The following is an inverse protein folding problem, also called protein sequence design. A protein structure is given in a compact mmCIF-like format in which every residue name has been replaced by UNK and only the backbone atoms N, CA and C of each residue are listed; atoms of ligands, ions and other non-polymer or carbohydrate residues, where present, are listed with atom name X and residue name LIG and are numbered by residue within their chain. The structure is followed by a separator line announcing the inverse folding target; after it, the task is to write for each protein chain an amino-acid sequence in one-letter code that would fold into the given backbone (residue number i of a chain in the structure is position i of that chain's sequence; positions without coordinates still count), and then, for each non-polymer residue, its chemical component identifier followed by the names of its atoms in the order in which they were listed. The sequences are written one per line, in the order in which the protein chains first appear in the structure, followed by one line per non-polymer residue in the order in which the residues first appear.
data_IF_652245103431
#
_entry.id   IF_652245103431
#
_cell.length_a   1.000
_cell.length_b   1.000
_cell.length_c   1.000
_cell.angle_alpha   90.00
_cell.angle_beta   90.00
_cell.angle_gamma   90.00
#
_symmetry.space_group_name_H-M   'P 1'
#
loop_
_entity.id
_entity.type
_entity.pdbx_description
1 polymer ?
#
# COMPACT_ATOMS: atom_id res chain seq x y z
N UNK A 1 7.24 -30.09 0.41
CA UNK A 1 7.20 -28.73 0.31
C UNK A 1 5.53 -29.23 -0.63
N UNK A 2 4.60 -28.30 -0.16
CA UNK A 2 2.95 -28.58 -0.48
C UNK A 2 3.08 -27.34 -1.40
N UNK A 3 1.64 -27.07 -2.17
CA UNK A 3 1.69 -26.52 -3.91
C UNK A 3 1.57 -24.62 -3.15
N UNK A 4 1.14 -24.69 -2.05
CA UNK A 4 0.62 -23.40 -1.73
C UNK A 4 2.36 -22.87 -0.85
N UNK A 5 2.98 -23.51 -0.51
CA UNK A 5 4.33 -23.06 -0.32
C UNK A 5 5.41 -23.15 -1.42
N UNK A 6 5.14 -23.89 -2.32
CA UNK A 6 5.88 -23.96 -3.88
C UNK A 6 5.47 -22.22 -4.30
N UNK A 7 4.55 -22.09 -4.80
CA UNK A 7 4.16 -21.16 -5.33
C UNK A 7 4.49 -19.61 -4.54
N UNK A 8 4.48 -19.64 -3.32
CA UNK A 8 5.20 -18.75 -2.36
C UNK A 8 6.57 -18.24 -2.72
N UNK A 9 7.36 -20.02 -2.87
CA UNK A 9 8.75 -19.34 -3.23
C UNK A 9 8.75 -19.04 -4.30
N UNK A 10 7.75 -19.10 -5.26
CA UNK A 10 7.76 -18.64 -6.43
C UNK A 10 7.84 -16.98 -7.17
N UNK A 11 7.09 -16.73 -5.87
CA UNK A 11 6.76 -15.14 -5.89
C UNK A 11 7.34 -14.09 -5.06
N UNK A 12 8.22 -14.96 -3.61
CA UNK A 12 9.02 -14.70 -2.90
C UNK A 12 9.96 -15.36 -2.86
N UNK A 13 10.94 -15.49 -3.47
CA UNK A 13 12.22 -16.54 -3.24
C UNK A 13 12.79 -16.45 -2.43
N UNK A 14 12.84 -17.87 -1.40
CA UNK A 14 13.80 -17.49 -0.16
C UNK A 14 15.26 -17.11 -0.35
N UNK A 15 15.68 -17.20 -1.72
CA UNK A 15 17.40 -16.56 -1.58
C UNK A 15 17.23 -15.07 -1.61
N UNK A 16 15.88 -14.50 -1.54
CA UNK A 16 15.77 -12.92 -1.15
C UNK A 16 15.82 -12.78 0.51
N UNK A 17 15.57 -13.57 1.22
CA UNK A 17 14.86 -13.32 2.34
C UNK A 17 15.73 -14.56 3.61
N UNK A 18 15.85 -15.61 2.97
CA UNK A 18 16.23 -16.23 4.04
C UNK A 18 17.44 -16.20 5.02
N UNK A 19 18.50 -14.91 4.17
CA UNK A 19 19.59 -14.64 5.25
C UNK A 19 19.26 -13.40 5.77
N UNK A 20 18.48 -12.93 5.70
CA UNK A 20 18.24 -11.96 6.73
C UNK A 20 16.85 -11.63 7.49
N UNK A 21 16.65 -10.80 8.24
CA UNK A 21 15.88 -10.66 9.59
C UNK A 21 14.29 -10.04 8.66
N UNK A 22 13.24 -11.12 8.53
CA UNK A 22 12.14 -10.98 8.03
C UNK A 22 11.25 -10.45 9.39
N UNK A 23 10.39 -9.24 9.38
CA UNK A 23 8.94 -9.32 10.50
C UNK A 23 8.22 -9.89 9.73
N UNK A 24 7.26 -10.78 9.98
CA UNK A 24 5.77 -11.03 9.70
C UNK A 24 4.63 -10.43 10.76
N UNK A 25 3.58 -9.68 10.12
CA UNK A 25 2.73 -9.32 10.51
C UNK A 25 1.46 -10.27 10.77
N UNK A 26 1.37 -10.86 11.99
CA UNK A 26 0.18 -12.11 12.25
C UNK A 26 -0.71 -11.35 13.47
N UNK A 27 -1.87 -11.49 12.77
CA UNK A 27 -3.12 -11.77 13.40
C UNK A 27 -3.93 -12.24 13.91
N UNK A 28 -3.68 -13.57 14.26
CA UNK A 28 -3.97 -15.05 14.27
C UNK A 28 -5.39 -15.24 13.07
N UNK A 29 -5.81 -14.50 12.39
CA UNK A 29 -6.83 -14.90 11.09
C UNK A 29 -6.22 -15.83 10.46
N UNK A 30 -6.62 -16.88 9.36
CA UNK A 30 -6.55 -17.72 8.89
C UNK A 30 -5.50 -16.96 8.00
N UNK A 31 -5.15 -16.00 6.80
CA UNK A 31 -4.41 -15.56 6.10
C UNK A 31 -3.35 -15.47 6.70
N UNK A 32 -2.90 -14.45 8.03
CA UNK A 32 -2.06 -14.15 8.77
C UNK A 32 -1.16 -15.33 9.68
N UNK A 33 -2.01 -16.52 9.48
CA UNK A 33 -1.09 -17.96 9.95
C UNK A 33 -0.85 -18.55 8.89
N UNK A 34 -1.70 -18.60 7.88
CA UNK A 34 -0.90 -19.61 6.29
C UNK A 34 0.46 -18.71 5.89
N UNK A 35 0.22 -17.33 6.06
CA UNK A 35 1.47 -16.71 5.31
C UNK A 35 2.88 -17.06 6.62
N UNK A 36 2.24 -16.92 7.57
CA UNK A 36 3.70 -17.28 8.73
C UNK A 36 3.98 -19.11 8.70
N UNK A 37 2.85 -19.95 8.73
CA UNK A 37 3.34 -21.25 8.31
C UNK A 37 3.84 -21.55 6.89
N UNK A 38 3.73 -20.90 6.30
CA UNK A 38 4.34 -21.27 4.94
C UNK A 38 5.97 -20.68 4.79
N UNK A 39 5.96 -19.28 5.28
CA UNK A 39 7.11 -18.90 5.54
C UNK A 39 8.07 -19.90 6.05
N UNK A 40 7.45 -19.53 7.08
CA UNK A 40 8.44 -20.73 8.07
C UNK A 40 8.86 -22.22 7.37
N UNK A 41 7.55 -22.92 7.20
CA UNK A 41 8.19 -24.16 6.33
C UNK A 41 9.21 -24.03 5.24
N UNK A 42 9.38 -22.93 4.06
CA UNK A 42 10.35 -22.56 3.64
C UNK A 42 11.32 -22.27 4.24
N UNK A 43 12.12 -21.39 5.11
CA UNK A 43 12.60 -21.27 6.57
C UNK A 43 13.32 -22.41 6.55
N UNK A 44 12.35 -23.68 7.24
CA UNK A 44 13.01 -24.72 7.27
C UNK A 44 13.67 -25.63 6.53
N UNK A 45 12.66 -25.45 5.13
CA UNK A 45 13.37 -26.24 3.77
C UNK A 45 14.94 -25.65 3.80
N UNK A 46 14.78 -24.75 3.15
CA UNK A 46 16.02 -23.85 2.54
C UNK A 46 16.86 -23.20 3.88
N UNK A 47 17.05 -23.14 4.77
CA UNK A 47 17.40 -22.73 5.42
C UNK A 47 18.25 -21.42 5.37
N UNK A 48 19.16 -21.04 6.21
CA UNK A 48 19.90 -19.60 6.34
C UNK A 48 19.93 -19.36 7.16
N UNK A 49 20.62 -17.46 7.30
CA UNK A 49 21.60 -16.99 9.35
C UNK A 49 20.05 -16.20 9.54
N UNK A 50 19.08 -16.06 8.60
CA UNK A 50 18.40 -14.94 8.96
C UNK A 50 17.24 -15.09 10.11
N UNK A 51 16.67 -14.21 10.30
CA UNK A 51 15.86 -14.47 11.72
C UNK A 51 14.52 -14.41 11.00
N UNK A 52 13.30 -14.80 11.59
CA UNK A 52 11.93 -14.74 11.68
C UNK A 52 11.19 -13.86 13.15
N UNK A 53 10.83 -13.00 12.70
CA UNK A 53 10.59 -12.52 14.13
C UNK A 53 8.51 -12.14 13.78
N UNK A 54 7.70 -12.22 14.77
CA UNK A 54 6.29 -12.01 14.15
C UNK A 54 6.12 -11.01 15.34
N UNK A 55 5.68 -10.04 14.43
CA UNK A 55 4.96 -9.16 15.31
C UNK A 55 3.67 -9.15 15.02
N UNK A 56 3.06 -9.05 16.24
CA UNK A 56 1.53 -8.91 16.87
C UNK A 56 0.83 -7.52 17.54
N UNK A 57 -0.12 -6.82 17.05
CA UNK A 57 -0.68 -5.41 17.43
C UNK A 57 -2.38 -5.81 17.65
N UNK A 58 -2.11 -5.68 19.12
CA UNK A 58 -3.71 -5.86 20.04
C UNK A 58 -4.00 -4.31 20.31
N UNK A 59 -5.80 -4.52 19.01
CA UNK A 59 -6.14 -3.11 19.10
C UNK A 59 -6.40 -2.89 20.37
N UNK A 60 -7.34 -4.04 21.23
CA UNK A 60 -7.61 -3.77 22.31
C UNK A 60 -9.44 -3.03 22.03
N UNK A 61 -10.13 -3.59 20.76
CA UNK A 61 -11.50 -3.27 20.50
C UNK A 61 -12.00 -3.70 20.85
N UNK A 62 -12.79 -5.46 21.07
CA UNK A 62 -12.87 -6.31 21.80
C UNK A 62 -12.34 -7.06 22.93
N UNK A 63 -12.11 -6.50 23.64
CA UNK A 63 -12.28 -6.83 25.20
C UNK A 63 -11.76 -8.37 24.61
N UNK A 64 -11.70 -9.29 25.78
CA UNK A 64 -11.47 -10.36 25.53
C UNK A 64 -11.10 -11.14 24.87
N UNK A 65 -11.49 -11.31 23.79
CA UNK A 65 -11.36 -11.69 22.36
C UNK A 65 -10.07 -11.26 21.76
N UNK A 66 -10.04 -10.36 21.58
CA UNK A 66 -8.28 -9.32 21.32
C UNK A 66 -7.25 -9.67 21.89
N UNK A 67 -7.18 -10.66 23.59
CA UNK A 67 -6.62 -10.82 24.50
C UNK A 67 -6.33 -12.69 23.88
N UNK A 68 -7.83 -13.06 23.45
CA UNK A 68 -7.49 -14.44 23.67
C UNK A 68 -6.97 -14.85 22.30
N UNK A 69 -6.98 -13.61 21.34
CA UNK A 69 -5.76 -13.43 19.46
C UNK A 69 -4.36 -13.99 19.80
N UNK A 70 -4.34 -12.45 20.75
CA UNK A 70 -2.68 -12.41 21.40
C UNK A 70 -2.03 -13.85 22.20
N UNK A 71 -2.73 -14.19 22.56
CA UNK A 71 -2.90 -15.70 23.52
C UNK A 71 -2.58 -16.85 22.31
N UNK A 72 -3.23 -17.01 21.30
CA UNK A 72 -3.56 -17.75 20.73
C UNK A 72 -1.90 -17.29 19.35
N UNK A 73 -1.39 -16.15 18.92
CA UNK A 73 -0.53 -15.95 18.51
C UNK A 73 0.96 -15.87 19.65
N UNK A 74 1.01 -15.57 20.33
CA UNK A 74 2.22 -16.11 21.65
C UNK A 74 1.90 -17.53 21.64
N UNK A 75 1.30 -18.33 21.89
CA UNK A 75 1.18 -19.70 21.99
C UNK A 75 1.79 -20.73 20.36
N UNK A 76 1.48 -19.90 19.48
CA UNK A 76 1.80 -20.26 17.86
C UNK A 76 3.14 -20.50 18.03
N UNK A 77 3.58 -18.63 18.00
CA UNK A 77 5.27 -18.61 17.90
C UNK A 77 6.07 -19.81 19.16
N UNK A 78 5.71 -19.49 20.29
CA UNK A 78 6.67 -20.98 21.50
C UNK A 78 6.54 -22.47 20.83
N UNK A 79 5.19 -22.74 20.19
CA UNK A 79 5.08 -23.92 19.31
C UNK A 79 6.33 -24.40 18.20
N UNK A 80 6.35 -23.10 17.42
CA UNK A 80 7.26 -23.38 16.37
C UNK A 80 9.10 -22.57 16.81
N UNK A 81 9.02 -22.54 18.44
CA UNK A 81 10.69 -21.38 18.29
C UNK A 81 10.78 -19.71 17.57
N UNK A 82 9.79 -19.09 17.41
CA UNK A 82 9.92 -17.85 16.40
C UNK A 82 9.79 -17.08 17.41
N UNK A 83 10.53 -16.45 17.67
CA UNK A 83 10.45 -14.88 18.19
C UNK A 83 9.09 -13.66 18.07
N UNK A 84 8.43 -13.63 19.34
CA UNK A 84 7.32 -12.73 19.23
C UNK A 84 6.98 -11.62 19.84
N UNK A 85 7.06 -10.60 19.09
CA UNK A 85 6.76 -9.25 20.09
C UNK A 85 4.92 -8.85 19.45
N UNK A 86 4.61 -8.24 20.83
CA UNK A 86 3.77 -8.10 20.92
C UNK A 86 3.25 -6.31 21.61
N UNK A 87 2.79 -5.89 20.75
CA UNK A 87 2.09 -4.35 21.30
C UNK A 87 0.95 -4.10 21.39
N UNK A 88 0.30 -3.71 22.21
CA UNK A 88 -1.12 -3.24 22.46
C UNK A 88 -1.37 -1.89 22.60
N UNK A 89 -2.61 -1.48 22.26
CA UNK A 89 -2.89 -0.27 21.71
C UNK A 89 -3.32 0.37 23.27
N UNK A 90 -2.37 1.76 23.55
CA UNK A 90 -3.11 2.45 24.76
C UNK A 90 -4.47 2.61 25.09
N UNK A 91 -5.11 2.36 26.28
CA UNK A 91 -6.58 2.60 26.61
C UNK A 91 -6.91 3.63 25.75
N UNK A 92 -8.11 3.71 24.89
CA UNK A 92 -8.53 5.28 24.65
C UNK A 92 -8.03 5.86 23.65
N UNK A 93 -6.55 5.18 23.00
CA UNK A 93 -6.60 5.92 22.43
C UNK A 93 -6.69 5.93 20.28
N UNK A 94 -7.31 4.61 20.15
CA UNK A 94 -8.27 4.46 19.05
C UNK A 94 -9.78 4.61 19.52
N UNK A 95 -10.21 5.90 18.74
CA UNK A 95 -11.58 6.28 19.54
C UNK A 95 -12.39 5.49 18.65
N UNK A 96 -14.02 5.20 19.20
CA UNK A 96 -14.62 4.45 18.31
C UNK A 96 -15.52 4.84 17.66
N UNK A 97 -16.22 4.52 16.31
CA UNK A 97 -16.75 4.81 15.02
C UNK A 97 -16.02 4.62 14.03
N UNK A 98 -16.84 4.12 13.39
CA UNK A 98 -17.05 4.14 11.75
C UNK A 98 -15.69 3.59 10.94
N UNK A 99 -15.53 3.94 9.52
CA UNK A 99 -14.44 3.93 8.87
C UNK A 99 -12.79 4.85 9.11
N UNK A 100 -13.49 5.50 10.49
CA UNK A 100 -12.58 6.28 11.11
C UNK A 100 -11.44 5.36 11.84
N UNK A 101 -12.10 4.47 12.59
CA UNK A 101 -11.83 3.25 13.52
C UNK A 101 -10.97 2.28 12.70
N UNK A 102 -11.13 1.52 11.86
CA UNK A 102 -10.36 0.89 10.84
C UNK A 102 -8.78 1.61 10.52
N UNK A 103 -8.94 2.96 9.88
CA UNK A 103 -8.28 4.13 9.70
C UNK A 103 -6.68 4.06 11.14
N UNK A 104 -7.77 4.47 12.21
CA UNK A 104 -6.74 4.56 13.09
C UNK A 104 -5.53 3.68 13.76
N UNK A 105 -6.55 1.93 13.72
CA UNK A 105 -6.08 1.24 13.88
C UNK A 105 -5.48 0.53 12.99
N UNK A 106 -5.29 0.73 12.02
CA UNK A 106 -4.02 0.23 11.19
C UNK A 106 -3.11 1.08 10.98
N UNK A 107 -3.47 2.48 11.08
CA UNK A 107 -2.27 3.56 11.55
C UNK A 107 -1.53 2.88 12.67
N UNK A 108 -1.52 2.77 13.65
CA UNK A 108 -0.65 2.71 14.97
C UNK A 108 -0.35 0.82 14.64
N UNK A 109 -1.51 0.01 14.18
CA UNK A 109 -0.23 -1.55 13.70
C UNK A 109 0.70 -0.73 13.04
N UNK A 110 0.52 -0.05 11.94
CA UNK A 110 1.79 -0.15 11.18
C UNK A 110 2.48 0.97 11.46
N UNK A 111 2.77 1.76 12.45
CA UNK A 111 3.73 2.43 13.26
C UNK A 111 4.62 1.67 14.41
N UNK A 112 3.56 0.23 14.87
CA UNK A 112 4.50 -0.62 15.62
C UNK A 112 4.69 -1.16 14.97
N UNK A 113 4.63 -1.53 14.01
CA UNK A 113 5.42 -2.87 12.68
C UNK A 113 6.73 -2.15 12.29
N UNK A 114 6.62 -0.78 11.65
CA UNK A 114 7.99 -0.04 11.21
C UNK A 114 9.15 0.02 12.36
N UNK A 115 8.28 0.22 13.77
CA UNK A 115 9.09 0.08 14.92
C UNK A 115 9.76 -0.73 15.22
N UNK A 116 9.20 -1.67 15.16
CA UNK A 116 10.03 -3.25 15.50
C UNK A 116 10.34 -3.59 14.26
N UNK A 117 10.60 -3.27 12.84
CA UNK A 117 11.16 -3.54 11.98
C UNK A 117 13.21 -2.42 12.07
N UNK A 118 12.77 -0.99 12.58
CA UNK A 118 14.03 -0.57 12.82
C UNK A 118 15.08 -1.10 13.88
N UNK A 119 13.95 -1.12 14.79
CA UNK A 119 14.86 -2.25 16.49
C UNK A 119 15.28 -3.53 15.94
N UNK A 120 15.02 -4.19 14.85
CA UNK A 120 15.54 -6.07 14.79
C UNK A 120 16.19 -5.74 13.74
N UNK A 121 16.44 -4.36 12.94
CA UNK A 121 17.14 -4.94 11.49
C UNK A 121 16.86 -5.48 10.57
N UNK A 122 15.15 -5.55 10.46
CA UNK A 122 14.09 -5.97 9.21
C UNK A 122 14.62 -5.89 8.22
N UNK A 123 14.92 -6.66 7.31
CA UNK A 123 15.04 -6.39 5.83
C UNK A 123 13.81 -6.35 5.03
N UNK A 124 12.72 -6.73 5.66
CA UNK A 124 11.33 -7.57 4.58
C UNK A 124 10.23 -7.11 6.32
N UNK A 125 9.39 -6.26 6.14
CA UNK A 125 8.17 -6.84 6.67
C UNK A 125 6.62 -7.11 5.62
N UNK A 126 6.76 -8.03 6.20
CA UNK A 126 5.24 -9.10 5.28
C UNK A 126 4.08 -9.44 5.92
N UNK A 127 3.15 -9.18 4.94
CA UNK A 127 1.53 -8.84 5.43
C UNK A 127 1.33 -9.50 4.75
N UNK A 128 -0.26 -10.73 5.30
CA UNK A 128 -0.86 -11.29 4.17
C UNK A 128 -2.33 -11.29 3.79
N UNK A 129 -2.22 -9.94 2.63
CA UNK A 129 -2.86 -9.56 1.95
C UNK A 129 -3.11 -10.84 1.00
N UNK A 130 -4.25 -10.78 0.52
CA UNK A 130 -4.72 -12.03 -0.27
C UNK A 130 -5.45 -11.21 -1.96
N UNK A 131 -5.92 -11.91 -3.17
CA UNK A 131 -6.19 -11.89 -4.28
C UNK A 131 -7.67 -11.09 -3.84
N UNK A 132 -8.58 -12.03 -2.57
CA UNK A 132 -9.83 -11.61 -2.65
C UNK A 132 -9.23 -9.85 -1.83
N UNK A 133 -8.77 -9.54 -1.26
CA UNK A 133 -8.24 -8.22 -0.57
C UNK A 133 -7.80 -6.78 -1.69
N UNK A 134 -7.46 -7.68 -2.38
CA UNK A 134 -7.02 -7.15 -3.98
C UNK A 134 -8.23 -6.67 -4.80
N UNK A 135 -9.34 -7.69 -4.83
CA UNK A 135 -10.31 -7.21 -5.35
C UNK A 135 -11.30 -6.84 -4.94
N UNK A 136 -11.65 -6.60 -3.63
CA UNK A 136 -12.22 -5.37 -2.82
C UNK A 136 -11.29 -3.75 -2.84
N UNK A 137 -10.48 -4.21 -2.71
CA UNK A 137 -9.61 -2.52 -2.95
C UNK A 137 -10.01 -1.98 -4.21
N UNK A 138 -9.80 -2.70 -5.06
CA UNK A 138 -10.21 -2.75 -6.79
C UNK A 138 -11.51 -2.14 -6.77
N UNK A 139 -12.31 -2.60 -6.56
CA UNK A 139 -13.80 -2.32 -6.35
C UNK A 139 -14.18 -1.29 -5.79
N UNK A 140 -13.85 -1.25 -4.75
CA UNK A 140 -13.65 0.04 -3.48
C UNK A 140 -13.04 1.30 -4.45
N UNK A 141 -11.66 1.12 -5.36
CA UNK A 141 -11.43 2.16 -5.45
C UNK A 141 -12.49 2.64 -6.85
N UNK A 142 -13.01 1.48 -7.80
CA UNK A 142 -14.32 2.23 -8.90
C UNK A 142 -15.24 2.95 -8.66
N UNK A 143 -15.62 2.09 -6.95
CA UNK A 143 -16.84 2.83 -7.10
C UNK A 143 -16.49 4.15 -6.80
N UNK A 144 -15.39 4.82 -5.81
CA UNK A 144 -15.71 5.99 -5.51
C UNK A 144 -15.09 6.91 -7.03
N UNK A 145 -14.41 6.30 -7.93
CA UNK A 145 -14.04 6.98 -9.36
C UNK A 145 -12.24 6.94 -9.28
N UNK A 146 -11.72 6.19 -9.58
CA UNK A 146 -10.23 6.38 -9.63
C UNK A 146 -9.44 5.77 -10.80
N UNK A 147 -8.40 6.44 -11.36
CA UNK A 147 -7.72 6.57 -12.38
C UNK A 147 -6.67 5.25 -12.47
N UNK A 148 -5.85 5.00 -14.24
CA UNK A 148 -4.73 3.88 -13.62
C UNK A 148 -3.92 3.93 -12.37
N UNK A 149 -3.37 4.61 -11.66
CA UNK A 149 -2.73 4.63 -10.61
C UNK A 149 -3.51 4.18 -9.34
N UNK A 150 -4.40 3.81 -9.01
CA UNK A 150 -5.60 3.05 -8.49
C UNK A 150 -6.37 1.82 -8.98
N UNK A 151 -6.14 1.87 -9.97
CA UNK A 151 -6.50 0.29 -10.37
C UNK A 151 -5.48 -0.70 -10.84
N UNK A 152 -4.52 -0.42 -10.26
CA UNK A 152 -3.03 -1.09 -9.85
C UNK A 152 -3.32 -1.73 -8.32
N UNK A 153 -4.01 -1.45 -7.71
CA UNK A 153 -4.85 -1.66 -6.47
C UNK A 153 -3.39 -2.25 -5.47
N UNK A 154 -3.57 -3.09 -4.94
CA UNK A 154 -2.40 -3.77 -3.76
C UNK A 154 -0.85 -4.02 -4.42
N UNK A 155 -0.05 -3.58 -4.13
CA UNK A 155 1.31 -3.64 -4.41
C UNK A 155 1.69 -4.96 -3.74
N UNK A 156 2.67 -5.79 -4.29
CA UNK A 156 2.99 -7.12 -4.07
C UNK A 156 4.31 -6.83 -3.01
N UNK A 157 5.11 -5.61 -3.30
CA UNK A 157 6.12 -5.04 -2.50
C UNK A 157 6.00 -3.32 -2.89
N UNK A 158 6.66 -3.02 -1.61
CA UNK A 158 6.51 -1.54 -1.44
C UNK A 158 7.78 -1.46 -0.81
N UNK A 159 8.91 -0.56 -1.18
CA UNK A 159 10.46 -0.45 -0.53
C UNK A 159 9.44 1.19 0.42
N UNK A 160 10.37 0.74 1.57
CA UNK A 160 9.88 1.98 3.13
C UNK A 160 11.52 2.46 3.52
N UNK A 161 12.34 3.09 2.96
CA UNK A 161 13.50 3.12 3.40
C UNK A 161 14.31 2.16 3.39
N UNK A 162 15.26 1.55 4.57
CA UNK A 162 15.90 0.62 4.32
C UNK A 162 15.50 -0.59 4.62
N UNK A 163 13.79 -0.68 4.72
CA UNK A 163 13.24 -2.08 4.09
C UNK A 163 12.18 -2.41 3.46
N UNK A 164 11.77 -3.24 2.91
CA UNK A 164 10.23 -3.90 1.85
C UNK A 164 9.53 -3.83 2.65
N UNK A 165 8.13 -3.18 2.48
CA UNK A 165 6.45 -4.09 2.94
C UNK A 165 6.35 -5.32 1.51
N UNK A 166 6.16 -6.26 1.72
CA UNK A 166 6.05 -7.60 0.66
C UNK A 166 4.34 -8.05 1.35
N UNK A 167 4.08 -8.94 0.20
CA UNK A 167 2.38 -9.50 0.41
C UNK A 167 3.07 -10.79 -0.22
N UNK A 168 3.52 -11.86 0.46
CA UNK A 168 4.20 -13.00 -0.57
C UNK A 168 2.64 -13.75 -0.49
N UNK A 169 1.33 -13.77 -0.51
CA UNK A 169 0.91 -14.26 -0.53
C UNK A 169 -0.97 -13.20 -1.45
N UNK A 170 -0.06 -12.09 -2.15
CA UNK A 170 -1.63 -11.74 -2.93
C UNK A 170 -2.36 -12.39 -3.93
N UNK A 171 -1.33 -13.38 -4.09
CA UNK A 171 -1.91 -14.12 -5.16
C UNK A 171 -2.58 -15.07 -5.02
N UNK A 172 -3.03 -15.56 -3.45
CA UNK A 172 -3.67 -16.66 -3.40
C UNK A 172 -5.41 -16.14 -2.30
N UNK A 173 -6.33 -17.51 -3.15
CA UNK A 173 -7.18 -16.99 -2.74
C UNK A 173 -7.55 -16.92 -1.18
N UNK A 174 -8.82 -16.60 -0.79
CA UNK A 174 -9.23 -16.96 0.59
C UNK A 174 -9.25 -18.40 1.21
N UNK A 175 -10.06 -19.51 -0.31
CA UNK A 175 -10.20 -20.70 -0.27
C UNK A 175 -8.76 -21.45 -0.35
N UNK A 176 -7.79 -20.82 -0.88
CA UNK A 176 -6.48 -21.75 -1.00
C UNK A 176 -5.91 -21.60 0.00
N UNK A 177 -6.13 -20.64 0.72
CA UNK A 177 -5.42 -20.44 2.40
C UNK A 177 -6.06 -21.58 3.34
N UNK A 178 -7.57 -21.45 3.28
CA UNK A 178 -7.98 -22.73 4.23
C UNK A 178 -8.04 -23.84 3.83
N UNK A 179 -7.59 -24.44 2.56
CA UNK A 179 -7.35 -25.36 2.20
C UNK A 179 -5.71 -26.02 2.19
N UNK A 180 -5.40 -25.14 2.12
CA UNK A 180 -3.45 -25.10 2.99
C UNK A 180 -3.54 -25.37 4.61
N UNK A 181 -4.22 -24.36 5.21
CA UNK A 181 -4.18 -24.30 6.86
C UNK A 181 -5.23 -25.93 7.07
N UNK A 182 -5.72 -26.34 6.58
CA UNK A 182 -6.39 -27.69 6.43
C UNK A 182 -5.47 -28.93 6.54
N UNK A 183 -5.28 -28.74 5.08
CA UNK A 183 -3.93 -29.87 5.31
C UNK A 183 -2.83 -29.80 5.82
N UNK A 184 -2.22 -28.97 6.25
CA UNK A 184 -1.35 -28.78 7.77
C UNK A 184 -1.94 -29.18 9.17
N UNK A 185 -3.22 -28.76 9.10
CA UNK A 185 -3.93 -29.54 10.45
C UNK A 185 -3.85 -27.59 11.55
N UNK A 186 -3.33 -26.94 10.94
CA UNK A 186 -3.45 -25.87 11.40
C UNK A 186 -4.77 -25.12 11.86
N UNK A 187 -4.79 -24.20 13.18
CA UNK A 187 -6.03 -24.35 13.55
C UNK A 187 -6.06 -22.42 13.73
N UNK A 188 -6.76 -21.62 13.35
CA UNK A 188 -6.32 -20.36 13.22
C UNK A 188 -7.89 -19.74 13.93
N UNK A 189 -7.94 -18.45 14.06
CA UNK A 189 -9.06 -17.68 14.79
C UNK A 189 -9.57 -16.86 13.89
N UNK A 190 -11.56 -17.07 14.31
CA UNK A 190 -12.18 -16.13 13.41
C UNK A 190 -12.12 -14.72 13.68
N UNK A 191 -12.36 -13.99 12.81
CA UNK A 191 -12.51 -12.12 13.60
C UNK A 191 -14.39 -12.27 13.33
N UNK A 192 -14.96 -11.86 14.18
CA UNK A 192 -16.52 -11.43 14.31
C UNK A 192 -16.41 -10.49 13.71
N UNK A 193 -15.55 -9.22 13.61
CA UNK A 193 -15.77 -8.34 12.93
C UNK A 193 -15.74 -8.12 11.64
N UNK A 194 -14.97 -9.12 10.90
CA UNK A 194 -15.92 -9.27 9.36
C UNK A 194 -16.96 -9.40 8.79
N UNK A 195 -17.76 -9.52 10.15
CA UNK A 195 -19.42 -9.60 9.50
C UNK A 195 -20.56 -8.35 10.07
N UNK A 196 -19.50 -7.55 10.16
CA UNK A 196 -19.88 -5.82 10.20
C UNK A 196 -20.48 -5.03 8.73
N UNK A 197 -21.39 -5.51 8.49
CA UNK A 197 -21.91 -4.41 7.31
C UNK A 197 -22.29 -3.27 6.72
N UNK A 198 -21.47 -2.87 8.19
CA UNK A 198 -21.62 -1.03 8.20
C UNK A 198 -20.36 -0.59 7.56
N UNK A 199 -19.36 -1.05 7.52
CA UNK A 199 -18.14 -0.90 6.25
C UNK A 199 -18.17 -1.16 5.30
N UNK A 200 -17.95 -0.61 4.23
CA UNK A 200 -18.20 -0.69 2.87
C UNK A 200 -17.18 -1.21 2.48
N UNK A 201 -16.23 -1.84 2.93
CA UNK A 201 -15.23 -3.02 2.47
C UNK A 201 -15.48 -4.61 2.70
N UNK A 202 -16.32 -4.42 4.27
CA UNK A 202 -17.07 -5.69 3.95
C UNK A 202 -18.44 -6.02 3.06
N UNK A 203 -19.10 -4.89 2.91
CA UNK A 203 -20.12 -5.00 2.11
C UNK A 203 -19.96 -5.02 0.49
N UNK A 204 -18.90 -4.95 0.40
CA UNK A 204 -18.23 -5.28 -1.12
C UNK A 204 -17.65 -7.00 -0.93
N UNK A 205 -17.06 -7.17 0.37
CA UNK A 205 -16.73 -8.64 0.17
C UNK A 205 -18.18 -9.43 0.42
N UNK A 206 -19.23 -9.03 1.24
CA UNK A 206 -20.38 -9.93 1.14
C UNK A 206 -21.26 -9.71 0.95
N UNK A 207 -21.66 -9.13 -0.31
CA UNK A 207 -22.73 -8.45 -0.93
C UNK A 207 -22.14 -8.54 -2.90
N UNK A 208 -21.20 -7.64 -2.61
CA UNK A 208 -20.87 -7.74 -4.23
C UNK A 208 -20.08 -8.40 -4.82
N UNK A 209 -19.14 -8.82 -4.89
CA UNK A 209 -18.26 -10.28 -4.88
C UNK A 209 -19.19 -11.53 -5.22
N UNK A 210 -19.99 -11.85 -4.38
CA UNK A 210 -20.63 -13.20 -4.09
C UNK A 210 -21.79 -12.73 -5.27
N UNK A 211 -22.06 -11.47 -5.52
CA UNK A 211 -23.27 -11.17 -6.74
C UNK A 211 -22.77 -10.80 -7.59
N UNK A 212 -21.53 -10.85 -8.14
CA UNK A 212 -20.87 -10.84 -9.29
C UNK A 212 -20.36 -11.66 -9.30
N UNK A 213 -19.79 -12.86 -8.64
CA UNK A 213 -19.29 -14.36 -8.63
C UNK A 213 -20.98 -15.65 -9.46
N UNK A 214 -21.50 -15.02 -8.78
CA UNK A 214 -23.01 -15.97 -9.42
C UNK A 214 -23.97 -15.47 -10.51
N UNK A 215 -23.51 -13.85 -10.75
CA UNK A 215 -24.48 -13.75 -11.93
C UNK A 215 -23.31 -13.87 -13.07
N UNK A 216 -22.46 -13.31 -13.12
CA UNK A 216 -21.51 -12.36 -14.05
C UNK A 216 -20.59 -13.39 -14.72
N UNK A 217 -19.57 -13.80 -13.15
CA UNK A 217 -18.08 -14.17 -13.64
C UNK A 217 -17.86 -15.13 -12.02
N UNK A 218 -18.02 -16.23 -12.26
CA UNK A 218 -17.36 -17.18 -11.42
C UNK A 218 -16.26 -16.74 -10.80
N UNK A 219 -15.04 -16.55 -11.55
CA UNK A 219 -13.61 -16.35 -11.64
C UNK A 219 -13.29 -14.66 -11.63
N UNK A 220 -14.50 -14.05 -11.16
CA UNK A 220 -14.26 -12.72 -10.63
C UNK A 220 -13.20 -11.86 -10.02
N UNK A 221 -12.52 -12.64 -8.89
CA UNK A 221 -11.48 -12.25 -8.13
C UNK A 221 -10.27 -12.42 -8.86
N UNK A 222 -10.35 -13.50 -9.70
CA UNK A 222 -9.08 -13.60 -10.49
C UNK A 222 -9.01 -12.53 -11.81
N UNK A 223 -10.29 -11.89 -12.20
CA UNK A 223 -10.20 -11.18 -13.31
C UNK A 223 -9.87 -9.84 -12.53
N UNK A 224 -10.14 -9.56 -11.37
CA UNK A 224 -9.85 -8.17 -10.91
C UNK A 224 -8.39 -8.12 -10.46
N UNK A 225 -7.95 -9.26 -9.92
CA UNK A 225 -6.33 -9.14 -9.83
C UNK A 225 -5.61 -9.83 -11.02
N UNK A 226 -6.21 -9.75 -12.08
CA UNK A 226 -5.51 -9.55 -13.24
C UNK A 226 -5.18 -8.48 -13.75
N UNK A 227 -6.16 -7.48 -13.77
CA UNK A 227 -6.86 -5.96 -14.16
C UNK A 227 -5.54 -5.16 -13.47
N UNK A 228 -5.64 -5.63 -12.05
CA UNK A 228 -4.98 -4.95 -11.42
C UNK A 228 -3.29 -5.13 -11.87
N UNK A 229 -2.50 -6.02 -11.57
CA UNK A 229 -1.34 -6.69 -11.94
C UNK A 229 -1.05 -5.67 -13.95
N UNK A 230 -2.10 -5.97 -15.08
CA UNK A 230 -1.71 -5.19 -15.91
C UNK A 230 -2.20 -3.70 -15.25
N UNK A 231 -2.64 -3.01 -14.70
CA UNK A 231 -2.84 -1.79 -14.49
C UNK A 231 -1.51 -1.35 -13.64
N UNK A 232 -0.73 -2.18 -13.04
CA UNK A 232 0.59 -1.98 -12.40
C UNK A 232 1.51 -1.97 -13.13
N UNK A 233 1.53 -2.85 -14.16
CA UNK A 233 2.60 -2.58 -15.76
C UNK A 233 2.25 -1.18 -15.98
N UNK A 234 1.39 -0.87 -16.81
CA UNK A 234 1.29 0.17 -17.68
C UNK A 234 1.41 1.49 -16.75
N UNK A 235 1.47 1.59 -15.49
CA UNK A 235 1.52 2.37 -14.17
C UNK A 235 3.29 2.52 -14.20
N UNK A 236 3.70 1.51 -14.29
CA UNK A 236 5.63 1.15 -14.29
C UNK A 236 6.18 1.74 -15.84
N UNK A 237 5.66 1.46 -16.84
CA UNK A 237 5.94 2.32 -17.81
C UNK A 237 5.72 3.74 -17.52
N UNK A 238 4.72 4.27 -17.16
CA UNK A 238 4.13 5.61 -17.23
C UNK A 238 5.41 6.48 -15.84
N UNK A 239 5.64 5.23 -15.32
CA UNK A 239 6.49 6.15 -14.02
C UNK A 239 8.00 6.38 -14.41
N UNK A 240 8.30 5.22 -15.50
CA UNK A 240 9.56 5.16 -16.22
C UNK A 240 9.72 6.55 -17.25
N UNK A 241 8.86 6.71 -17.98
CA UNK A 241 8.71 8.25 -18.54
C UNK A 241 8.29 9.28 -18.02
N UNK A 242 7.88 9.18 -16.91
CA UNK A 242 7.56 10.54 -16.56
C UNK A 242 8.84 10.47 -15.33
N UNK A 243 9.89 9.97 -14.76
CA UNK A 243 11.16 10.22 -14.34
C UNK A 243 11.87 10.31 -15.14
N UNK A 244 11.93 9.86 -16.73
CA UNK A 244 13.04 10.59 -17.80
C UNK A 244 12.73 12.23 -17.97
N UNK A 245 11.39 12.07 -17.86
CA UNK A 245 10.93 13.70 -18.76
C UNK A 245 11.20 14.63 -17.30
N UNK A 246 11.04 13.92 -16.35
CA UNK A 246 11.11 15.07 -14.83
C UNK A 246 12.62 15.67 -14.91
N UNK A 247 13.94 14.81 -15.14
CA UNK A 247 14.97 14.96 -15.52
C UNK A 247 15.31 15.81 -16.47
N UNK A 248 14.85 15.68 -17.74
CA UNK A 248 15.24 16.25 -18.77
C UNK A 248 14.46 17.49 -18.83
N UNK A 249 13.24 17.62 -18.50
CA UNK A 249 12.15 18.91 -18.56
C UNK A 249 12.10 20.00 -17.14
N UNK A 250 12.37 19.37 -16.23
CA UNK A 250 11.94 20.21 -14.88
C UNK A 250 13.12 20.50 -14.03
N UNK A 251 12.90 21.76 -14.05
CA UNK A 251 13.92 22.69 -13.18
C UNK A 251 13.76 23.21 -11.91
N UNK A 252 14.12 22.80 -10.65
CA UNK A 252 13.68 23.42 -9.11
C UNK A 252 14.74 24.17 -9.18
N UNK A 253 13.96 25.31 -8.96
CA UNK A 253 14.84 27.14 -8.42
C UNK A 253 14.98 27.43 -6.80
N UNK A 254 15.24 28.31 -6.89
CA UNK A 254 15.44 28.83 -5.29
C UNK A 254 13.69 29.09 -5.18
N UNK A 255 13.29 29.13 -3.40
CA UNK A 255 11.78 29.20 -3.25
C UNK A 255 10.86 28.01 -3.58
N UNK A 256 11.36 27.22 -3.92
CA UNK A 256 10.77 25.77 -4.55
C UNK A 256 9.96 26.32 -5.56
N UNK A 257 10.30 26.86 -6.50
CA UNK A 257 9.35 27.41 -7.67
C UNK A 257 10.12 26.16 -8.45
N UNK A 258 9.35 25.26 -9.44
CA UNK A 258 9.51 24.55 -10.36
C UNK A 258 9.01 25.11 -12.03
N UNK A 259 10.06 24.90 -12.55
CA UNK A 259 9.80 25.35 -13.99
C UNK A 259 9.35 24.36 -14.67
N UNK A 260 9.02 24.19 -15.84
CA UNK A 260 8.89 22.66 -16.73
C UNK A 260 8.67 23.32 -18.17
N UNK A 261 9.94 22.74 -18.66
CA UNK A 261 10.63 23.39 -20.16
C UNK A 261 8.75 22.65 -21.07
N UNK A 262 8.27 24.28 -22.10
CA UNK A 262 7.61 22.89 -22.71
C UNK A 262 8.19 22.70 -24.14
N UNK A 263 9.45 23.06 -24.23
CA UNK A 263 9.76 22.58 -25.69
C UNK A 263 9.99 20.66 -25.67
N UNK A 264 9.26 20.46 -26.24
CA UNK A 264 9.49 18.69 -26.37
C UNK A 264 8.51 17.76 -25.59
N UNK A 265 7.98 18.98 -24.56
CA UNK A 265 6.73 18.72 -23.61
C UNK A 265 5.55 18.73 -24.30
N UNK A 266 4.79 19.77 -24.36
CA UNK A 266 4.03 20.50 -25.11
C UNK A 266 3.36 19.70 -26.07
N UNK A 267 4.18 18.68 -26.87
CA UNK A 267 3.63 17.92 -27.81
C UNK A 267 3.27 16.13 -27.26
N UNK A 268 3.28 16.04 -25.82
CA UNK A 268 2.94 14.93 -25.10
C UNK A 268 1.83 14.53 -24.85
N UNK A 269 1.60 13.28 -24.73
CA UNK A 269 -0.04 13.05 -24.39
C UNK A 269 -0.67 13.87 -22.54
N UNK A 270 -1.43 14.22 -23.09
CA UNK A 270 -2.40 14.92 -21.64
C UNK A 270 -2.54 14.37 -20.67
N UNK A 271 -2.16 12.58 -20.61
CA UNK A 271 -1.99 11.83 -19.39
C UNK A 271 -0.92 11.81 -18.84
N UNK A 272 0.15 11.84 -19.71
CA UNK A 272 1.77 11.51 -19.27
C UNK A 272 1.71 13.22 -18.49
N UNK A 273 1.69 14.24 -19.57
CA UNK A 273 1.79 15.50 -18.87
C UNK A 273 1.14 14.92 -17.19
N UNK A 274 -0.36 15.09 -17.19
CA UNK A 274 -0.91 15.17 -15.51
C UNK A 274 -0.09 14.16 -14.77
N UNK A 275 0.48 13.21 -15.18
CA UNK A 275 1.60 12.20 -14.31
C UNK A 275 2.67 13.07 -13.85
N UNK A 276 3.05 13.45 -14.98
CA UNK A 276 4.43 14.68 -14.70
C UNK A 276 4.04 15.56 -13.41
N UNK A 277 3.21 16.39 -14.08
CA UNK A 277 2.53 17.20 -12.38
C UNK A 277 2.03 16.51 -11.40
N UNK A 278 1.76 15.20 -11.08
CA UNK A 278 1.62 14.49 -9.88
C UNK A 278 2.83 14.07 -9.34
N UNK A 279 4.20 13.97 -9.99
CA UNK A 279 5.34 13.57 -9.67
C UNK A 279 5.79 14.49 -8.74
N UNK A 280 5.88 15.94 -9.64
CA UNK A 280 6.01 17.18 -9.37
C UNK A 280 5.78 17.32 -8.20
N UNK A 281 4.24 17.40 -7.83
CA UNK A 281 3.59 17.95 -6.57
C UNK A 281 3.85 16.78 -5.80
N UNK A 282 4.07 15.57 -5.55
CA UNK A 282 5.02 14.64 -4.76
C UNK A 282 6.30 15.05 -4.35
N UNK A 283 6.87 15.18 -5.30
CA UNK A 283 9.03 15.84 -5.17
C UNK A 283 8.79 16.55 -4.39
N UNK A 284 8.16 18.11 -4.47
CA UNK A 284 7.71 19.38 -3.43
C UNK A 284 7.06 18.86 -2.50
N UNK A 285 6.51 17.95 -2.12
CA UNK A 285 5.62 17.78 -0.77
C UNK A 285 4.41 18.29 -0.64
N UNK A 286 4.00 19.04 -1.53
CA UNK A 286 2.83 20.06 -2.03
C UNK A 286 1.65 19.27 -1.76
N UNK A 287 0.46 19.96 -1.43
CA UNK A 287 -0.68 18.98 -0.91
C UNK A 287 -1.79 18.76 -1.94
N UNK A 288 -1.42 17.34 -2.07
CA UNK A 288 -2.43 17.00 -3.34
C UNK A 288 -4.16 16.59 -3.14
N UNK A 289 -4.06 16.78 -1.94
CA UNK A 289 -5.82 16.29 -1.05
C UNK A 289 -6.79 16.99 -2.11
N UNK A 290 -6.53 17.97 -1.97
CA UNK A 290 -7.34 19.19 -2.70
C UNK A 290 -7.00 19.29 -3.87
N UNK A 291 -6.57 18.47 -4.61
CA UNK A 291 -6.13 18.19 -6.69
C UNK A 291 -6.96 17.35 -6.90
N UNK A 292 -8.20 17.87 -8.18
CA UNK A 292 -8.66 17.17 -8.64
C UNK A 292 -8.48 16.07 -9.50
N UNK A 293 -9.23 16.03 -10.72
CA UNK A 293 -8.56 15.40 -12.50
C UNK A 293 -8.35 16.60 -12.90
N UNK A 294 -9.44 17.53 -12.80
CA UNK A 294 -9.84 18.73 -13.61
C UNK A 294 -8.45 19.92 -13.53
N UNK A 295 -7.85 19.85 -12.35
CA UNK A 295 -6.77 20.05 -11.88
C UNK A 295 -5.39 19.94 -13.23
N UNK A 296 -5.41 18.99 -12.59
CA UNK A 296 -3.96 18.03 -13.49
C UNK A 296 -4.60 18.00 -14.79
N UNK A 297 -5.48 17.93 -15.74
CA UNK A 297 -5.79 18.19 -17.04
C UNK A 297 -5.94 20.16 -17.72
N UNK A 298 -6.35 20.80 -16.19
CA UNK A 298 -5.81 22.18 -16.72
C UNK A 298 -4.38 22.38 -16.67
N UNK A 299 -3.47 21.87 -16.02
CA UNK A 299 -1.93 22.18 -16.34
C UNK A 299 -1.11 21.56 -17.66
N UNK A 300 -1.62 20.49 -17.81
CA UNK A 300 -1.03 19.91 -18.57
C UNK A 300 -1.81 20.80 -20.27
N UNK A 301 -3.06 20.98 -19.94
CA UNK A 301 -3.53 22.24 -21.31
C UNK A 301 -2.51 23.09 -21.63
N UNK A 302 -2.21 23.53 -20.19
CA UNK A 302 -1.64 24.88 -19.85
C UNK A 302 -0.08 25.04 -20.95
N UNK A 303 0.48 23.66 -20.07
CA UNK A 303 1.92 23.28 -21.14
C UNK A 303 1.68 22.76 -22.96
N UNK A 304 0.59 22.34 -23.07
CA UNK A 304 0.22 22.12 -24.33
C UNK A 304 -0.06 23.40 -25.69
N UNK A 305 -0.82 24.29 -24.73
CA UNK A 305 -1.90 25.15 -25.68
C UNK A 305 -1.32 26.91 -25.36
N UNK A 306 -0.42 26.57 -24.21
CA UNK A 306 -0.34 27.98 -23.69
C UNK A 306 -1.15 28.82 -23.12
N UNK A 307 -2.58 27.71 -22.51
CA UNK A 307 -3.18 28.78 -22.36
C UNK A 307 -4.37 27.57 -21.02
N UNK A 308 -4.87 28.72 -20.42
CA UNK A 308 -4.98 30.05 -19.77
C UNK A 308 -3.45 30.33 -19.66
N UNK A 309 -3.17 31.84 -19.20
CA UNK A 309 -1.75 32.37 -18.95
C UNK A 309 -0.64 31.76 -17.72
N UNK A 310 -2.21 32.25 -16.44
CA UNK A 310 -2.20 31.70 -15.08
C UNK A 310 -3.31 31.58 -14.85
N UNK A 311 -3.20 30.71 -13.45
CA UNK A 311 -4.15 29.71 -12.73
C UNK A 311 -3.42 29.63 -11.02
N UNK A 312 -4.53 29.57 -10.23
CA UNK A 312 -4.48 29.45 -8.97
C UNK A 312 -4.58 28.17 -8.79
N UNK A 313 -4.19 27.50 -7.97
CA UNK A 313 -4.33 25.98 -7.83
C UNK A 313 -4.64 25.85 -6.36
N UNK A 314 -4.97 24.52 -5.26
CA UNK A 314 -5.17 23.98 -4.09
C UNK A 314 -3.89 24.39 -3.49
N UNK A 315 -3.83 24.97 -2.16
CA UNK A 315 -2.40 24.95 -1.69
C UNK A 315 -2.22 26.95 -1.93
N UNK A 316 -2.71 27.47 -2.79
CA UNK A 316 -1.99 28.57 -3.18
C UNK A 316 -1.14 28.97 -4.39
N UNK A 317 -0.88 27.43 -4.85
CA UNK A 317 0.28 27.44 -6.12
C UNK A 317 -0.14 28.09 -6.89
N UNK A 318 0.19 29.00 -7.22
CA UNK A 318 0.31 29.82 -8.68
C UNK A 318 1.35 29.15 -10.22
N UNK A 319 0.44 28.40 -10.90
CA UNK A 319 0.86 28.14 -11.95
C UNK A 319 0.52 29.35 -13.63
N UNK A 320 1.83 29.41 -13.74
CA UNK A 320 1.98 30.80 -15.25
C UNK A 320 2.54 29.93 -16.26
N UNK A 321 1.82 30.10 -17.41
CA UNK A 321 2.83 29.95 -18.57
C UNK A 321 3.11 31.07 -19.72
N UNK A 322 4.41 30.76 -19.98
CA UNK A 322 5.28 31.76 -20.92
C UNK A 322 5.11 30.70 -22.32
N UNK A 323 6.29 31.76 -23.23
CA UNK A 323 6.88 30.61 -24.42
C UNK A 323 7.16 29.50 -24.42
N UNK A 324 8.05 29.73 -22.95
CA UNK A 324 9.02 28.31 -23.21
C UNK A 324 8.96 27.69 -22.13
N UNK A 325 8.31 28.37 -20.83
CA UNK A 325 7.81 27.20 -19.69
C UNK A 325 6.73 27.64 -18.96
N UNK A 326 6.64 26.63 -18.44
CA UNK A 326 5.21 26.37 -17.40
C UNK A 326 5.95 26.53 -16.24
N UNK A 327 5.62 27.84 -15.24
CA UNK A 327 6.08 28.18 -14.05
C UNK A 327 4.97 26.98 -12.63
N UNK A 328 5.66 27.13 -11.80
CA UNK A 328 4.71 26.60 -10.46
C UNK A 328 5.55 27.07 -9.37
N UNK A 329 4.76 28.41 -8.90
CA UNK A 329 5.15 28.74 -7.55
C UNK A 329 4.33 28.72 -6.54
N UNK A 330 5.49 28.11 -4.89
CA UNK A 330 4.34 28.05 -4.29
C UNK A 330 4.20 29.53 -3.43
N UNK A 331 3.34 29.25 -2.62
CA UNK A 331 3.41 30.93 -2.06
C UNK A 331 4.42 31.31 -1.38
N UNK A 332 4.46 32.73 -1.29
CA UNK A 332 6.06 33.01 -0.84
C UNK A 332 5.72 32.27 0.76
N UNK A 333 6.27 31.51 1.38
CA UNK A 333 7.00 31.69 2.57
C UNK A 333 6.85 32.32 3.48
N UNK A 334 6.48 32.36 4.77
CA UNK A 334 7.00 32.99 5.74
C UNK A 334 8.07 32.48 6.34
N UNK A 335 9.45 33.60 5.68
CA UNK A 335 10.53 33.02 6.66
C UNK A 335 11.04 33.36 7.68
N UNK A 336 10.21 32.95 8.73
CA UNK A 336 10.34 33.03 9.68
C UNK A 336 10.14 31.37 10.23
N UNK A 337 10.91 30.89 10.36
CA UNK A 337 11.75 29.90 11.57
C UNK A 337 13.24 29.09 10.74
N UNK A 338 14.34 30.08 11.07
CA UNK A 338 15.66 29.31 10.74
C UNK A 338 16.59 30.50 10.81
N UNK A 339 15.94 31.21 11.78
CA UNK A 339 17.95 31.67 12.77
C UNK A 339 17.25 31.92 14.29
N UNK A 340 17.89 30.76 15.17
CA UNK A 340 18.51 30.68 16.17
C UNK A 340 18.74 29.21 16.76
N UNK A 341 19.65 29.01 16.89
CA UNK A 341 20.68 28.64 18.08
C UNK A 341 22.19 28.73 17.78
N UNK A 342 22.91 29.69 18.49
CA UNK A 342 24.02 29.80 18.93
C UNK A 342 24.57 28.02 19.16
#
# INVERSE_FOLDING_TARGET
MLDFEARLAERWSPAQWADVTVVLAVSGGADSVAMFRAVLALKQHFGGAGRLIVGHFNHRLRGGEAEADEQFVRRLCTQFDVACEVERAAEGSIAPGGEGLELAARKARYEFLTRLCGRCGARFLATAHTADDQAETLLHRIVRGTGIRGLAGIAPARRLGDWSLVRPILWSRRSEVLEYLRAINQPFREDASNADRSLTRNRIRHDVLPLLAAGFNHDVVAALARLAEQAREVRQLLDQWVEQMFDDKVEVRPAGIVRVARRGTAKQPSLLLGELMTAIWRDRGWPQQSMTYRHWRRLAAMLQSGRPRQIMLPGAIVASVDADFLTLAPPAGDQSVEQNDD
#
